data_IF_545489437074
#
_entry.id   IF_545489437074
#
_cell.length_a   1.000
_cell.length_b   1.000
_cell.length_c   1.000
_cell.angle_alpha   90.00
_cell.angle_beta   90.00
_cell.angle_gamma   90.00
#
_symmetry.space_group_name_H-M   'P 1'
#
loop_
_entity.id
_entity.type
_entity.pdbx_description
1 polymer ?
#
# COMPACT_ATOMS: atom_id res chain seq x y z
N UNK A 1 1.28 4.60 12.67
CA UNK A 1 2.64 5.20 12.37
C UNK A 1 2.58 6.52 12.71
N UNK A 2 2.40 7.36 11.61
CA UNK A 2 2.32 8.77 11.96
C UNK A 2 1.70 9.26 13.21
N UNK A 3 0.18 8.73 13.30
CA UNK A 3 0.19 9.03 14.77
C UNK A 3 0.61 8.92 16.04
N UNK A 4 1.09 8.15 15.78
CA UNK A 4 1.53 7.10 17.02
C UNK A 4 2.87 8.26 17.55
N UNK A 5 3.53 8.52 16.58
CA UNK A 5 4.87 9.06 15.87
C UNK A 5 4.42 10.60 16.98
N UNK A 6 3.20 11.21 16.20
CA UNK A 6 3.40 13.03 16.79
C UNK A 6 2.39 12.75 18.31
N UNK A 7 2.03 11.69 18.87
CA UNK A 7 1.96 11.66 20.34
C UNK A 7 3.56 11.79 21.29
N UNK A 8 4.43 11.39 20.48
CA UNK A 8 5.29 11.62 21.67
C UNK A 8 6.14 12.89 21.75
N UNK A 9 6.19 13.60 22.78
CA UNK A 9 6.69 15.04 23.48
C UNK A 9 8.00 15.05 22.86
N UNK A 10 8.89 13.80 22.68
CA UNK A 10 10.14 13.64 22.55
C UNK A 10 10.51 14.08 21.24
N UNK A 11 9.80 14.32 19.91
CA UNK A 11 9.73 14.68 18.70
C UNK A 11 8.88 15.33 17.98
N UNK A 12 9.43 16.14 17.21
CA UNK A 12 8.95 17.18 16.35
C UNK A 12 8.74 16.33 14.88
N UNK A 13 7.46 15.96 14.14
CA UNK A 13 6.98 15.40 13.80
C UNK A 13 6.07 16.06 12.32
N UNK A 14 7.11 16.06 11.22
CA UNK A 14 6.01 16.58 9.83
C UNK A 14 5.82 15.81 8.90
N UNK A 15 5.05 15.10 7.91
CA UNK A 15 4.93 14.80 6.95
C UNK A 15 5.40 14.80 6.00
N UNK A 16 5.55 14.27 4.62
CA UNK A 16 6.04 14.39 3.23
C UNK A 16 5.43 14.03 2.12
N UNK A 17 4.29 14.93 1.77
CA UNK A 17 3.58 14.56 0.33
C UNK A 17 4.40 14.96 -0.63
N UNK A 18 4.94 13.33 -1.30
CA UNK A 18 5.23 13.43 -2.38
C UNK A 18 3.49 12.30 -3.74
N UNK A 19 3.88 12.53 -4.79
CA UNK A 19 3.41 11.54 -5.59
C UNK A 19 4.47 10.53 -6.43
N UNK A 20 3.80 9.52 -7.07
CA UNK A 20 4.09 8.29 -7.90
C UNK A 20 4.71 9.00 -8.78
N UNK A 21 3.68 9.61 -10.02
CA UNK A 21 3.89 9.56 -10.91
C UNK A 21 3.23 11.14 -11.76
N UNK A 22 2.86 12.03 -10.71
CA UNK A 22 2.62 13.32 -10.68
C UNK A 22 3.69 14.12 -10.43
N UNK A 23 3.34 15.42 -10.83
CA UNK A 23 4.22 16.75 -10.15
C UNK A 23 3.35 17.50 -9.21
N UNK A 24 3.67 17.15 -7.86
CA UNK A 24 2.99 18.28 -7.11
C UNK A 24 3.54 19.71 -7.51
N UNK A 25 2.43 20.99 -7.39
CA UNK A 25 2.59 22.45 -7.06
C UNK A 25 3.65 22.41 -6.00
N UNK A 26 4.43 23.64 -6.25
CA UNK A 26 5.39 23.68 -4.88
C UNK A 26 5.21 24.76 -4.27
N UNK A 27 4.82 24.76 -2.57
CA UNK A 27 4.83 25.32 -1.60
C UNK A 27 5.56 26.29 -1.23
N UNK A 28 5.69 27.01 0.13
CA UNK A 28 6.66 27.85 -0.15
C UNK A 28 7.64 27.52 0.16
N UNK A 29 8.85 28.53 0.16
CA UNK A 29 10.41 28.29 0.35
C UNK A 29 10.69 29.03 2.04
N UNK A 30 10.85 28.32 2.90
CA UNK A 30 11.34 28.59 4.26
C UNK A 30 12.58 28.63 4.57
N UNK A 31 13.21 28.28 4.04
CA UNK A 31 14.64 28.12 3.86
C UNK A 31 15.49 28.62 2.64
N UNK A 32 16.53 29.20 2.89
CA UNK A 32 17.70 29.49 1.70
C UNK A 32 18.29 31.08 1.70
N UNK A 33 18.96 31.72 1.00
CA UNK A 33 19.43 33.10 1.10
C UNK A 33 18.15 33.54 0.88
N UNK A 34 17.42 33.86 0.11
CA UNK A 34 16.06 34.57 0.38
C UNK A 34 14.96 33.84 0.77
N UNK A 35 14.04 33.50 2.22
CA UNK A 35 13.41 32.82 1.65
C UNK A 35 11.60 33.56 1.86
N UNK A 36 10.68 33.07 1.01
CA UNK A 36 9.55 33.45 -0.04
C UNK A 36 8.72 34.06 1.05
N UNK A 37 9.07 33.16 2.49
CA UNK A 37 7.92 33.22 3.95
C UNK A 37 8.23 35.01 4.06
N UNK A 38 9.18 35.55 3.47
CA UNK A 38 9.21 37.29 3.97
C UNK A 38 9.19 38.11 3.44
N UNK A 39 8.50 37.84 2.07
CA UNK A 39 7.98 38.82 1.43
C UNK A 39 7.13 38.58 0.14
N UNK A 40 6.32 36.83 0.56
CA UNK A 40 4.49 36.74 0.16
C UNK A 40 4.05 37.36 1.29
N UNK A 41 2.33 37.93 1.04
CA UNK A 41 1.39 38.09 1.52
C UNK A 41 0.93 36.50 2.14
N UNK A 42 0.28 36.97 3.23
CA UNK A 42 -0.50 35.46 3.38
C UNK A 42 -1.31 35.08 2.70
N UNK A 43 -2.41 36.06 1.88
CA UNK A 43 -3.14 35.61 0.69
C UNK A 43 -2.30 34.97 -0.41
N UNK A 44 -1.32 35.10 -1.06
CA UNK A 44 -0.54 35.17 -1.54
C UNK A 44 0.10 33.16 -1.31
N UNK A 45 0.51 33.33 -0.15
CA UNK A 45 1.03 31.66 0.51
C UNK A 45 -0.52 31.07 0.41
N UNK A 46 -1.39 31.17 0.73
CA UNK A 46 -2.82 31.01 0.66
C UNK A 46 -3.13 30.34 -1.11
N UNK A 47 -2.72 31.10 -1.81
CA UNK A 47 -3.26 30.51 -3.07
C UNK A 47 -2.16 29.74 -3.80
N UNK A 48 -0.71 29.76 -2.74
CA UNK A 48 0.47 28.96 -3.44
C UNK A 48 -0.02 27.38 -2.61
N UNK A 49 -0.93 27.57 -1.71
CA UNK A 49 -1.29 26.10 -1.13
C UNK A 49 -2.33 25.17 -1.35
N UNK A 50 -2.84 26.40 -2.19
CA UNK A 50 -4.67 25.60 -2.88
C UNK A 50 -4.00 24.78 -3.94
N UNK A 51 -3.12 25.06 -4.71
CA UNK A 51 -2.29 24.85 -6.22
C UNK A 51 -1.64 23.24 -5.54
N UNK A 52 -1.06 22.82 -4.23
CA UNK A 52 -0.95 21.99 -3.79
C UNK A 52 -1.86 20.44 -4.01
N UNK A 53 -3.14 21.23 -3.44
CA UNK A 53 -4.31 20.54 -2.79
C UNK A 53 -4.95 20.19 -4.09
N UNK A 54 -4.93 21.07 -5.41
CA UNK A 54 -5.93 20.74 -6.43
C UNK A 54 -4.46 19.69 -7.78
N UNK A 55 -2.78 19.91 -7.40
CA UNK A 55 -2.30 19.46 -7.88
C UNK A 55 -2.32 17.33 -7.61
N UNK A 56 -3.00 17.71 -6.62
CA UNK A 56 -2.80 16.24 -5.62
C UNK A 56 -4.27 15.50 -5.70
N UNK A 57 -5.31 16.01 -6.17
CA UNK A 57 -6.50 15.67 -5.58
C UNK A 57 -7.06 15.29 -7.50
N UNK A 58 -6.83 16.41 -8.21
CA UNK A 58 -7.24 16.34 -9.83
C UNK A 58 -6.67 15.38 -10.45
N UNK A 59 -7.20 14.48 -11.44
CA UNK A 59 -7.18 13.84 -12.56
C UNK A 59 -7.94 14.92 -13.21
N UNK A 60 -7.42 16.14 -14.36
CA UNK A 60 -7.60 16.98 -15.11
C UNK A 60 -8.31 16.34 -16.04
N UNK A 61 -9.43 16.74 -16.33
CA UNK A 61 -9.76 16.08 -17.91
C UNK A 61 -8.45 16.64 -18.54
N UNK A 62 -7.77 15.96 -19.07
CA UNK A 62 -6.55 16.40 -19.75
C UNK A 62 -6.65 16.36 -21.20
N UNK A 63 -6.57 17.51 -21.75
CA UNK A 63 -6.90 16.92 -23.06
C UNK A 63 -5.32 16.33 -23.93
N UNK A 64 -5.65 15.97 -24.91
CA UNK A 64 -3.97 15.18 -25.73
C UNK A 64 -3.10 16.32 -25.70
N UNK A 65 -3.02 17.59 -25.74
CA UNK A 65 -2.15 18.19 -25.91
C UNK A 65 -1.45 18.57 -24.45
N UNK A 66 -2.35 18.62 -23.45
CA UNK A 66 -1.81 19.09 -22.10
C UNK A 66 -1.36 17.69 -21.52
N UNK A 67 -1.62 16.64 -21.94
CA UNK A 67 -0.85 15.16 -21.74
C UNK A 67 0.09 15.05 -21.64
N UNK A 68 0.30 15.85 -23.55
CA UNK A 68 1.33 15.29 -24.28
C UNK A 68 2.75 16.60 -23.69
N UNK A 69 2.20 17.72 -22.94
CA UNK A 69 3.03 18.63 -23.02
C UNK A 69 3.48 17.84 -21.17
N UNK A 70 2.85 17.28 -20.92
CA UNK A 70 3.04 16.76 -19.25
C UNK A 70 3.96 15.39 -19.08
N UNK A 71 3.88 14.79 -20.45
CA UNK A 71 4.29 13.87 -20.50
C UNK A 71 6.09 13.78 -20.88
N UNK A 72 5.97 15.49 -21.68
CA UNK A 72 7.27 16.16 -21.96
C UNK A 72 7.51 16.61 -21.08
N UNK A 73 7.55 17.52 -20.30
CA UNK A 73 7.84 18.20 -18.74
C UNK A 73 7.99 17.02 -18.09
N UNK A 74 7.61 16.06 -18.05
CA UNK A 74 8.28 14.83 -17.20
C UNK A 74 9.50 14.36 -16.91
N UNK A 75 9.42 14.18 -18.62
CA UNK A 75 11.14 13.71 -19.63
C UNK A 75 12.57 14.99 -19.49
N UNK A 76 11.57 16.02 -19.69
CA UNK A 76 12.52 17.10 -19.73
C UNK A 76 12.63 16.74 -18.05
N UNK A 77 12.24 16.97 -17.03
CA UNK A 77 12.40 17.18 -15.70
C UNK A 77 13.71 15.75 -15.12
N UNK A 78 13.31 14.66 -15.82
CA UNK A 78 13.63 13.28 -15.13
C UNK A 78 15.64 13.38 -15.98
N UNK A 79 14.94 13.88 -17.27
CA UNK A 79 16.57 14.17 -18.00
C UNK A 79 17.36 14.93 -16.73
N UNK A 80 17.31 16.08 -16.64
CA UNK A 80 18.00 17.12 -15.96
C UNK A 80 18.38 16.84 -14.69
N UNK A 81 17.14 16.11 -14.01
CA UNK A 81 17.57 15.20 -12.44
C UNK A 81 18.40 13.96 -12.38
N UNK A 82 18.79 13.40 -14.28
CA UNK A 82 19.56 12.70 -14.40
C UNK A 82 20.88 12.78 -14.22
N UNK A 83 21.27 14.14 -14.96
CA UNK A 83 22.28 14.87 -15.44
C UNK A 83 23.02 15.74 -14.44
N UNK A 84 22.27 15.69 -13.42
CA UNK A 84 22.25 16.79 -12.14
C UNK A 84 23.12 15.68 -11.03
N UNK A 85 22.18 14.57 -10.94
CA UNK A 85 22.67 13.19 -10.34
C UNK A 85 23.98 13.03 -11.09
N UNK A 86 24.33 12.31 -12.24
CA UNK A 86 25.62 12.20 -12.90
C UNK A 86 26.53 13.04 -12.04
N UNK A 87 26.53 15.07 -12.10
CA UNK A 87 27.56 15.47 -11.84
C UNK A 87 27.85 16.57 -10.56
N UNK A 88 26.93 15.51 -9.72
CA UNK A 88 27.26 15.40 -7.91
C UNK A 88 26.57 16.69 -7.67
N UNK A 89 25.69 17.85 -9.04
CA UNK A 89 25.32 18.90 -8.15
C UNK A 89 23.57 18.95 -7.53
N UNK A 90 23.36 17.93 -7.83
CA UNK A 90 21.51 17.81 -7.48
C UNK A 90 21.21 17.56 -6.17
N UNK A 91 20.05 18.40 -5.64
CA UNK A 91 19.25 18.45 -4.49
C UNK A 91 17.89 18.50 -4.78
N UNK A 92 17.39 17.81 -4.79
CA UNK A 92 15.82 17.68 -4.77
C UNK A 92 15.32 18.63 -3.39
N UNK A 93 14.79 19.96 -3.66
CA UNK A 93 14.63 20.84 -2.64
C UNK A 93 13.16 20.51 -2.31
N UNK A 94 12.48 20.44 -0.44
CA UNK A 94 11.47 20.16 -0.19
C UNK A 94 10.84 22.24 -0.15
N UNK A 95 9.51 21.97 0.12
CA UNK A 95 8.84 23.40 -0.07
C UNK A 95 7.94 22.81 1.41
N UNK A 96 7.69 24.20 2.32
CA UNK A 96 6.65 23.73 3.14
C UNK A 96 5.16 24.19 2.89
N UNK A 97 3.88 23.06 3.07
CA UNK A 97 2.59 23.34 3.18
C UNK A 97 1.85 23.64 4.62
N UNK A 98 1.28 24.59 4.61
CA UNK A 98 0.68 25.31 6.13
C UNK A 98 -0.44 24.74 6.05
N UNK A 99 -0.78 23.62 7.02
CA UNK A 99 -2.03 22.86 6.77
C UNK A 99 -3.34 23.50 7.50
N UNK A 100 -3.42 25.03 8.36
CA UNK A 100 -4.01 25.73 8.93
C UNK A 100 -5.49 26.06 7.86
N UNK A 101 -5.38 26.01 6.70
CA UNK A 101 -6.59 26.18 5.84
C UNK A 101 -7.00 25.09 4.81
N UNK A 102 -6.39 24.13 5.30
CA UNK A 102 -6.56 22.91 4.18
C UNK A 102 -6.33 21.40 4.95
N UNK A 103 -6.89 21.28 6.54
CA UNK A 103 -6.84 20.23 7.49
C UNK A 103 -7.83 19.44 6.85
N UNK A 104 -9.18 19.94 6.41
CA UNK A 104 -9.97 18.93 5.58
C UNK A 104 -9.10 18.20 4.74
N UNK A 105 -8.35 18.66 3.44
CA UNK A 105 -7.88 18.32 2.47
C UNK A 105 -7.00 17.49 3.21
N UNK A 106 -6.08 17.51 4.22
CA UNK A 106 -5.00 16.40 4.73
C UNK A 106 -5.30 15.01 5.59
N UNK A 107 -6.95 15.53 5.89
CA UNK A 107 -7.15 14.33 6.87
C UNK A 107 -7.67 13.33 5.90
N UNK A 108 -8.67 14.08 4.65
CA UNK A 108 -9.48 13.41 3.76
C UNK A 108 -8.73 12.64 2.79
N UNK A 109 -7.71 13.19 2.65
CA UNK A 109 -6.43 12.22 1.26
C UNK A 109 -5.72 11.37 2.05
N UNK A 110 -4.91 11.49 3.69
CA UNK A 110 -4.20 10.82 4.49
C UNK A 110 -4.71 9.82 5.24
N UNK A 111 -5.43 10.32 6.01
CA UNK A 111 -5.81 9.91 7.38
C UNK A 111 -7.48 9.19 7.64
N UNK A 112 -8.42 9.76 7.07
CA UNK A 112 -10.17 9.52 7.31
C UNK A 112 -9.67 8.05 7.11
N UNK A 113 -9.56 7.37 6.21
CA UNK A 113 -9.59 6.04 6.35
C UNK A 113 -8.90 5.47 7.14
N UNK A 114 -7.89 5.61 8.10
CA UNK A 114 -7.11 4.93 9.04
C UNK A 114 -6.89 4.91 10.17
N UNK A 115 -7.63 6.40 10.67
CA UNK A 115 -7.75 6.83 12.12
C UNK A 115 -8.75 7.55 12.28
N UNK A 116 -9.14 7.29 13.70
CA UNK A 116 -10.84 7.74 14.33
C UNK A 116 -10.44 9.24 14.32
N UNK A 117 -12.27 9.86 14.04
CA UNK A 117 -12.02 11.00 13.87
C UNK A 117 -11.48 12.36 15.02
N UNK A 118 -11.07 11.69 16.50
CA UNK A 118 -10.65 12.37 17.42
C UNK A 118 -9.29 12.25 17.32
N UNK A 119 -8.97 11.78 16.16
CA UNK A 119 -6.89 12.03 15.85
C UNK A 119 -7.09 13.25 14.94
N UNK A 120 -8.25 13.84 14.42
CA UNK A 120 -8.03 15.02 13.68
C UNK A 120 -7.28 15.92 13.82
N UNK A 121 -7.23 16.86 14.90
CA UNK A 121 -5.75 17.65 15.13
C UNK A 121 -4.53 17.25 15.29
N UNK A 122 -4.58 16.27 15.50
CA UNK A 122 -3.30 15.29 16.41
C UNK A 122 -2.49 15.48 15.07
N UNK A 123 -2.83 14.94 13.87
CA UNK A 123 -2.73 14.57 12.31
C UNK A 123 -2.55 16.15 11.75
N UNK A 124 -3.28 16.74 11.62
CA UNK A 124 -3.71 17.95 10.47
C UNK A 124 -2.77 19.09 10.86
N UNK A 125 -2.35 19.33 12.51
CA UNK A 125 -1.60 20.46 13.08
C UNK A 125 -0.17 20.08 12.43
N UNK A 126 0.26 18.95 12.18
CA UNK A 126 1.58 18.55 12.15
C UNK A 126 1.67 19.25 10.68
N UNK A 127 3.35 20.06 10.30
CA UNK A 127 3.94 20.72 9.60
C UNK A 127 3.86 19.94 8.07
N UNK A 128 3.78 19.84 7.02
CA UNK A 128 3.85 19.09 6.13
C UNK A 128 4.98 20.08 5.35
N UNK A 129 5.74 18.62 4.67
CA UNK A 129 6.84 19.04 2.95
C UNK A 129 5.86 18.65 2.11
N UNK A 130 6.60 19.73 0.76
CA UNK A 130 5.98 18.99 -0.14
C UNK A 130 6.82 18.53 -0.81
N UNK A 131 7.44 17.39 -1.81
CA UNK A 131 8.32 16.81 -2.73
C UNK A 131 7.71 17.02 -4.08
N UNK A 132 7.84 18.22 -4.67
CA UNK A 132 7.40 18.05 -6.25
C UNK A 132 7.96 17.30 -7.10
N UNK A 133 8.71 16.56 -6.65
CA UNK A 133 9.63 15.70 -7.85
C UNK A 133 8.79 13.85 -7.64
N UNK A 134 8.33 14.13 -8.96
CA UNK A 134 7.35 12.44 -8.60
C UNK A 134 8.41 11.14 -8.09
N UNK A 135 7.98 10.29 -7.98
CA UNK A 135 8.90 9.29 -6.80
C UNK A 135 9.23 8.28 -8.22
N UNK A 136 8.51 8.10 -9.27
CA UNK A 136 8.96 7.21 -10.36
C UNK A 136 10.56 7.94 -11.00
N UNK A 137 10.09 9.41 -11.33
CA UNK A 137 10.74 9.95 -12.07
C UNK A 137 12.63 9.92 -10.78
N UNK A 138 12.55 9.79 -9.63
CA UNK A 138 14.05 9.93 -8.79
C UNK A 138 14.52 8.14 -9.35
N UNK A 139 13.32 7.16 -9.26
CA UNK A 139 13.55 5.81 -9.87
C UNK A 139 14.40 5.77 -11.06
N UNK A 140 13.38 6.74 -12.02
CA UNK A 140 14.38 6.50 -12.91
C UNK A 140 15.64 7.49 -13.63
N UNK A 141 15.81 8.38 -13.01
CA UNK A 141 17.08 9.17 -12.33
C UNK A 141 18.27 8.35 -12.07
N UNK A 142 18.29 7.08 -11.03
CA UNK A 142 18.87 6.42 -10.58
C UNK A 142 18.98 5.30 -11.46
N UNK A 143 18.28 4.52 -11.94
CA UNK A 143 18.41 3.69 -13.09
C UNK A 143 19.11 3.75 -14.41
N UNK A 144 18.87 5.55 -14.92
CA UNK A 144 19.57 5.69 -16.38
C UNK A 144 21.04 6.01 -15.63
N UNK A 145 21.61 5.96 -14.58
CA UNK A 145 22.64 6.67 -14.43
C UNK A 145 23.85 5.32 -14.40
N UNK A 146 23.06 4.00 -14.12
CA UNK A 146 23.78 2.66 -14.99
C UNK A 146 24.00 2.66 -16.21
N UNK A 147 23.83 3.21 -17.25
CA UNK A 147 24.59 3.69 -18.66
C UNK A 147 25.99 4.30 -18.34
N UNK A 148 26.15 4.52 -16.98
CA UNK A 148 27.46 5.15 -16.82
C UNK A 148 28.23 4.88 -16.10
N UNK A 149 27.80 3.59 -15.26
CA UNK A 149 28.65 2.65 -14.44
C UNK A 149 28.37 1.91 -14.16
N UNK A 150 28.28 0.94 -13.37
CA UNK A 150 27.92 -0.35 -12.46
C UNK A 150 27.22 -0.34 -11.16
N UNK A 151 26.78 0.95 -11.09
CA UNK A 151 26.00 1.12 -9.42
C UNK A 151 25.24 2.39 -9.65
N UNK A 152 24.02 1.94 -9.63
CA UNK A 152 22.79 2.95 -9.58
C UNK A 152 22.85 4.53 -8.34
N UNK A 153 23.30 5.72 -9.02
CA UNK A 153 23.35 7.02 -8.26
C UNK A 153 22.01 7.59 -8.28
N UNK A 154 21.80 7.78 -7.23
CA UNK A 154 20.21 8.28 -6.81
C UNK A 154 20.32 9.38 -6.22
N UNK A 155 19.42 10.82 -6.16
CA UNK A 155 19.28 11.82 -6.03
C UNK A 155 19.46 12.39 -4.72
N UNK A 156 19.47 13.56 -3.89
CA UNK A 156 19.93 13.52 -2.47
C UNK A 156 18.64 14.67 -2.43
N UNK A 157 17.71 14.45 -1.54
CA UNK A 157 16.43 15.10 -1.44
C UNK A 157 17.15 15.80 -0.07
N UNK A 158 17.19 17.28 -0.02
CA UNK A 158 16.98 17.93 1.41
C UNK A 158 16.16 18.17 2.03
N UNK A 159 16.52 17.76 3.61
CA UNK A 159 16.29 17.12 4.91
C UNK A 159 16.69 18.37 5.78
N UNK A 160 16.48 19.00 5.57
CA UNK A 160 16.63 20.40 6.43
C UNK A 160 16.30 20.29 8.09
N UNK A 161 17.02 20.48 8.77
CA UNK A 161 16.69 20.57 10.53
C UNK A 161 15.68 19.20 10.60
N UNK A 162 16.25 18.18 10.00
CA UNK A 162 15.36 16.59 10.39
C UNK A 162 16.82 15.62 10.44
N UNK A 163 16.21 14.95 12.04
CA UNK A 163 17.26 14.20 11.85
C UNK A 163 16.78 12.65 11.68
N UNK A 164 15.52 12.79 11.59
CA UNK A 164 15.47 11.08 11.35
C UNK A 164 14.71 11.00 10.19
N UNK A 165 14.30 10.83 8.82
CA UNK A 165 13.44 10.61 7.93
C UNK A 165 13.46 9.05 7.77
N UNK A 166 11.88 8.84 7.61
CA UNK A 166 11.33 7.74 7.60
C UNK A 166 10.68 7.39 6.39
N UNK A 167 11.00 6.55 5.47
CA UNK A 167 9.87 6.50 4.22
C UNK A 167 9.43 4.80 4.44
N UNK A 168 8.65 4.78 3.39
CA UNK A 168 7.86 3.02 3.40
C UNK A 168 8.47 3.26 1.84
N UNK A 169 8.96 1.24 2.02
CA UNK A 169 9.78 1.25 1.21
C UNK A 169 11.25 1.55 0.63
N UNK A 170 11.86 0.88 -0.40
CA UNK A 170 13.42 1.35 -0.82
C UNK A 170 12.89 2.94 -1.27
N UNK A 171 13.47 3.90 -0.67
CA UNK A 171 13.45 5.08 -0.71
C UNK A 171 14.21 5.39 -2.18
N UNK A 172 14.00 6.01 -3.71
CA UNK A 172 15.15 6.64 -4.60
C UNK A 172 16.00 7.68 -4.41
N UNK A 173 15.98 8.10 -3.07
CA UNK A 173 16.97 9.21 -2.93
C UNK A 173 17.80 8.98 -1.39
N UNK A 174 19.02 9.67 -1.99
CA UNK A 174 19.68 9.48 -0.21
C UNK A 174 19.51 11.02 0.18
N UNK A 175 19.68 11.15 1.56
CA UNK A 175 19.20 12.33 2.60
C UNK A 175 20.40 13.23 2.42
N UNK A 176 20.16 14.40 3.50
CA UNK A 176 21.05 15.67 3.77
C UNK A 176 21.92 14.88 4.70
N UNK A 177 22.98 15.24 4.83
CA UNK A 177 24.48 14.88 6.17
C UNK A 177 23.83 15.33 7.45
N UNK A 178 23.55 14.75 8.32
CA UNK A 178 23.24 14.73 9.65
C UNK A 178 21.84 13.85 9.78
N UNK A 179 20.77 13.31 8.40
CA UNK A 179 19.60 12.95 8.95
C UNK A 179 20.21 11.47 8.61
N UNK A 180 19.47 10.83 9.53
CA UNK A 180 19.26 9.28 9.79
C UNK A 180 18.13 9.17 8.59
N UNK A 181 18.68 7.71 7.36
CA UNK A 181 16.82 7.21 6.92
C UNK A 181 16.91 6.05 7.43
N UNK A 182 15.37 5.85 7.92
CA UNK A 182 14.67 4.65 8.68
C UNK A 182 13.91 3.46 7.21
N UNK A 183 13.60 3.61 6.73
CA UNK A 183 13.25 2.20 5.97
C UNK A 183 12.02 1.20 6.47
N UNK A 184 11.01 1.86 6.51
CA UNK A 184 9.70 0.74 6.74
C UNK A 184 9.79 -0.05 5.36
N UNK A 185 10.58 -1.60 5.83
CA UNK A 185 10.23 -2.87 4.57
C UNK A 185 9.83 -3.74 4.85
N UNK A 186 8.90 -3.56 3.45
CA UNK A 186 7.35 -4.59 3.48
C UNK A 186 7.55 -5.80 2.93
N UNK A 187 8.41 -6.01 2.11
CA UNK A 187 9.00 -7.17 1.58
C UNK A 187 9.50 -7.28 0.39
N UNK A 188 10.27 -8.27 0.07
CA UNK A 188 11.13 -8.50 -1.39
C UNK A 188 10.47 -9.20 -2.55
N UNK A 189 9.36 -9.00 -2.50
CA UNK A 189 8.50 -9.89 -3.40
C UNK A 189 8.85 -9.23 -4.86
N UNK A 190 9.18 -7.82 -5.42
CA UNK A 190 9.63 -7.63 -6.74
C UNK A 190 11.11 -8.30 -7.12
N UNK A 191 11.73 -9.00 -6.29
CA UNK A 191 13.11 -9.80 -6.69
C UNK A 191 12.75 -10.92 -6.25
N UNK A 192 12.30 -11.33 -5.52
CA UNK A 192 12.01 -13.20 -5.31
C UNK A 192 10.88 -13.46 -5.95
N UNK A 193 10.22 -12.77 -6.32
CA UNK A 193 8.90 -13.38 -6.94
C UNK A 193 8.50 -12.35 -7.94
N UNK A 194 9.23 -11.87 -9.15
CA UNK A 194 9.36 -11.05 -9.83
C UNK A 194 8.10 -11.52 -10.97
N UNK A 195 7.65 -12.65 -11.21
CA UNK A 195 6.88 -13.58 -12.33
C UNK A 195 5.28 -13.03 -11.13
N UNK A 196 4.93 -12.50 -10.36
CA UNK A 196 3.86 -12.62 -9.48
C UNK A 196 3.33 -10.88 -9.37
N UNK A 197 4.15 -10.22 -10.02
CA UNK A 197 3.61 -8.61 -9.83
C UNK A 197 3.62 -8.48 -11.65
N UNK A 198 3.47 -7.14 -11.57
CA UNK A 198 3.39 -6.21 -12.86
C UNK A 198 4.39 -4.85 -13.10
N UNK A 199 4.64 -5.21 -14.66
CA UNK A 199 5.95 -4.10 -14.66
C UNK A 199 7.16 -5.01 -14.22
N UNK A 200 7.54 -6.04 -14.54
CA UNK A 200 7.93 -7.07 -13.91
C UNK A 200 9.46 -6.02 -14.07
N UNK A 201 10.13 -5.91 -14.73
CA UNK A 201 11.44 -5.53 -15.11
C UNK A 201 11.61 -4.18 -14.26
N UNK A 202 11.33 -3.47 -14.62
CA UNK A 202 11.22 -1.92 -13.97
C UNK A 202 10.82 -2.07 -12.43
N UNK A 203 9.82 -2.86 -11.82
CA UNK A 203 9.39 -2.93 -10.33
C UNK A 203 10.57 -3.49 -9.81
N UNK A 204 11.26 -5.21 -10.51
CA UNK A 204 12.37 -5.35 -10.18
C UNK A 204 13.79 -4.42 -10.04
N UNK A 205 13.57 -3.82 -10.93
CA UNK A 205 14.96 -2.86 -11.04
C UNK A 205 15.07 -2.17 -10.29
N UNK A 206 13.86 -0.82 -10.26
CA UNK A 206 13.76 0.14 -9.39
C UNK A 206 13.99 -0.45 -7.61
N UNK A 207 13.16 -1.32 -7.62
CA UNK A 207 13.35 -1.73 -5.79
C UNK A 207 14.65 -2.54 -5.74
N UNK A 208 15.40 -3.36 -6.29
CA UNK A 208 16.99 -3.65 -5.88
C UNK A 208 17.69 -2.76 -6.07
N UNK A 209 17.56 -1.68 -6.86
CA UNK A 209 18.94 -0.27 -6.78
C UNK A 209 18.65 0.14 -5.89
N UNK A 210 17.67 0.71 -5.04
CA UNK A 210 17.05 1.67 -4.18
C UNK A 210 17.53 0.71 -2.94
N UNK A 211 16.87 -0.44 -2.86
CA UNK A 211 17.44 -0.63 -1.52
C UNK A 211 19.04 -1.18 -1.58
N UNK A 212 19.63 -1.25 -2.49
CA UNK A 212 21.15 -1.22 -2.57
C UNK A 212 22.08 -0.10 -2.16
N UNK A 213 20.86 0.87 -2.66
CA UNK A 213 21.63 2.16 -2.50
C UNK A 213 21.23 2.90 -0.90
N UNK A 214 20.06 2.36 -0.63
CA UNK A 214 20.04 2.61 0.96
C UNK A 214 21.22 1.61 2.15
N UNK A 215 20.81 0.87 1.66
CA UNK A 215 21.95 -0.32 2.36
C UNK A 215 23.23 0.56 2.69
N UNK A 216 23.80 0.72 1.26
CA UNK A 216 24.97 1.56 1.15
C UNK A 216 25.14 2.74 1.87
N UNK A 217 23.95 3.45 1.60
CA UNK A 217 23.62 4.40 2.42
C UNK A 217 23.90 4.46 4.04
N UNK A 218 23.50 3.75 4.84
CA UNK A 218 23.54 3.31 5.98
C UNK A 218 21.99 3.56 6.51
N UNK A 219 21.17 3.23 5.63
CA UNK A 219 19.60 3.16 5.84
C UNK A 219 19.49 1.91 7.62
N UNK A 220 18.62 2.43 8.43
CA UNK A 220 18.40 1.79 9.04
C UNK A 220 16.69 0.96 8.55
N UNK A 221 16.58 -0.47 8.58
CA UNK A 221 15.66 -1.16 8.14
C UNK A 221 14.42 -1.38 9.51
N UNK A 222 13.12 -1.29 9.08
CA UNK A 222 12.08 -1.45 10.25
C UNK A 222 11.23 -2.87 8.92
N UNK A 223 11.51 -4.07 9.19
CA UNK A 223 11.27 -4.96 8.48
C UNK A 223 10.00 -5.35 9.06
N UNK A 224 8.93 -5.67 8.65
CA UNK A 224 7.04 -5.86 9.27
C UNK A 224 6.87 -7.18 9.25
N UNK A 225 8.18 -8.17 9.09
CA UNK A 225 8.21 -9.35 10.06
C UNK A 225 9.93 -10.01 10.00
N UNK A 226 9.94 -10.83 10.87
CA UNK A 226 11.14 -11.55 10.53
C UNK A 226 11.32 -12.76 9.50
N UNK A 227 10.31 -12.92 8.53
CA UNK A 227 10.32 -13.47 7.42
C UNK A 227 11.04 -12.22 6.32
N UNK A 228 10.87 -11.17 6.49
CA UNK A 228 10.76 -9.93 5.58
C UNK A 228 12.64 -9.41 5.46
N UNK A 229 12.61 -9.82 7.11
CA UNK A 229 14.40 -8.89 7.31
C UNK A 229 15.17 -10.27 6.71
N UNK A 230 14.59 -11.32 7.38
CA UNK A 230 15.43 -12.71 6.32
C UNK A 230 15.33 -12.16 4.68
N UNK A 231 14.77 -11.92 4.04
CA UNK A 231 14.58 -11.81 2.91
C UNK A 231 15.84 -10.45 2.26
N UNK A 232 15.59 -9.60 3.27
CA UNK A 232 16.61 -7.95 2.84
C UNK A 232 18.17 -9.00 3.31
N UNK A 233 18.39 -9.67 4.49
CA UNK A 233 19.49 -10.44 4.60
C UNK A 233 20.02 -11.14 3.44
N UNK A 234 18.88 -11.48 2.68
CA UNK A 234 19.59 -12.91 1.42
C UNK A 234 20.04 -11.94 0.54
N UNK A 235 19.78 -10.54 0.25
CA UNK A 235 19.97 -9.99 -0.62
C UNK A 235 20.95 -9.11 -0.06
N UNK A 236 21.11 -8.60 1.12
CA UNK A 236 22.54 -7.76 1.69
C UNK A 236 22.69 -7.78 2.89
N UNK A 237 23.18 -8.92 2.89
CA UNK A 237 23.89 -9.44 4.61
C UNK A 237 24.81 -8.26 5.21
N UNK A 238 25.06 -7.44 4.90
CA UNK A 238 25.49 -5.54 4.91
C UNK A 238 24.53 -5.22 6.15
N UNK A 239 23.28 -5.42 6.24
CA UNK A 239 22.20 -5.03 6.34
C UNK A 239 22.14 -5.26 8.22
N UNK A 240 22.26 -6.09 8.76
CA UNK A 240 21.96 -7.10 9.64
C UNK A 240 21.93 -6.34 10.83
N UNK A 241 22.98 -5.65 11.07
CA UNK A 241 23.19 -4.47 12.43
C UNK A 241 22.21 -3.52 12.05
N UNK A 242 21.68 -3.29 10.90
CA UNK A 242 21.13 -2.01 10.75
C UNK A 242 19.49 -2.56 10.51
N UNK A 243 18.58 -3.67 10.30
CA UNK A 243 17.84 -4.04 10.69
C UNK A 243 16.97 -4.41 11.87
N UNK A 244 15.91 -4.24 12.03
CA UNK A 244 15.33 -5.08 13.21
C UNK A 244 13.83 -5.35 12.81
N UNK A 245 12.70 -5.92 13.03
CA UNK A 245 11.99 -6.68 12.88
C UNK A 245 10.69 -5.79 13.97
N UNK A 246 9.80 -4.76 13.67
CA UNK A 246 8.83 -4.09 14.36
C UNK A 246 7.33 -4.78 13.02
N UNK A 247 6.92 -5.38 13.75
CA UNK A 247 5.11 -6.12 12.80
C UNK A 247 4.55 -4.63 13.07
N UNK A 248 3.63 -4.74 12.01
CA UNK A 248 2.59 -4.05 11.16
C UNK A 248 1.15 -3.92 12.65
N UNK A 249 0.92 -2.98 12.78
CA UNK A 249 -0.24 -2.50 13.52
C UNK A 249 -1.56 -2.99 12.97
N UNK A 250 -2.50 -3.55 13.58
CA UNK A 250 -3.69 -3.63 12.90
C UNK A 250 -4.53 -2.37 12.91
N UNK A 251 -5.47 -2.05 12.35
CA UNK A 251 -6.40 -1.17 12.36
C UNK A 251 -7.18 -1.44 13.75
N UNK A 252 -7.88 0.08 14.38
CA UNK A 252 -8.59 0.04 15.69
C UNK A 252 -9.83 -0.23 15.13
N UNK A 253 -10.19 -0.29 13.65
CA UNK A 253 -11.83 -0.36 13.12
C UNK A 253 -11.85 -2.35 13.38
N UNK A 254 -10.71 -2.66 13.43
CA UNK A 254 -11.15 -4.47 13.77
C UNK A 254 -11.36 -4.80 15.54
N UNK A 255 -12.28 -5.00 16.02
CA UNK A 255 -12.52 -5.86 17.26
C UNK A 255 -13.23 -6.73 16.94
N UNK A 256 -14.10 -7.51 18.30
CA UNK A 256 -14.40 -8.93 18.42
C UNK A 256 -16.37 -7.96 18.21
N UNK A 257 -16.33 -8.61 17.05
CA UNK A 257 -17.54 -8.61 16.48
C UNK A 257 -18.36 -9.45 16.63
N UNK A 258 -20.08 -8.76 17.09
CA UNK A 258 -20.84 -9.84 18.28
C UNK A 258 -22.53 -9.39 17.23
N UNK A 259 -22.28 -8.47 16.29
CA UNK A 259 -23.74 -8.64 15.21
C UNK A 259 -24.24 -9.97 14.77
N UNK A 260 -25.33 -9.90 14.38
CA UNK A 260 -26.24 -10.93 13.85
C UNK A 260 -25.55 -11.71 12.47
N UNK A 261 -25.78 -12.74 12.15
CA UNK A 261 -25.00 -13.29 10.70
C UNK A 261 -26.24 -12.82 9.67
N UNK A 262 -27.24 -12.50 10.20
CA UNK A 262 -28.68 -12.08 9.15
C UNK A 262 -27.98 -11.29 8.42
N UNK A 263 -26.88 -9.96 8.97
CA UNK A 263 -26.49 -8.98 8.24
C UNK A 263 -25.67 -9.69 7.14
N UNK A 264 -24.89 -10.41 6.90
CA UNK A 264 -23.95 -11.04 6.06
C UNK A 264 -25.24 -10.82 4.51
N UNK A 265 -26.05 -11.24 4.30
CA UNK A 265 -26.85 -11.24 2.93
C UNK A 265 -27.13 -9.60 2.50
N UNK A 266 -27.25 -8.91 3.29
CA UNK A 266 -27.48 -7.22 3.21
C UNK A 266 -25.98 -6.81 2.71
N UNK A 267 -24.96 -7.54 3.25
CA UNK A 267 -23.73 -6.95 2.95
C UNK A 267 -23.19 -7.06 1.99
N UNK A 268 -23.18 -8.20 1.31
CA UNK A 268 -23.23 -9.24 -0.08
C UNK A 268 -23.62 -8.46 -1.13
N UNK A 269 -25.26 -8.42 -1.14
CA UNK A 269 -25.88 -7.51 -2.12
C UNK A 269 -25.54 -6.60 -2.22
N UNK A 270 -25.29 -5.54 -1.07
CA UNK A 270 -24.78 -4.28 -1.16
C UNK A 270 -23.22 -3.97 -1.70
N UNK A 271 -22.35 -4.76 -1.96
CA UNK A 271 -21.10 -4.59 -2.37
C UNK A 271 -20.42 -5.57 -3.20
N UNK A 272 -21.42 -5.83 -3.96
CA UNK A 272 -20.98 -6.69 -4.93
C UNK A 272 -20.33 -5.80 -6.17
N UNK A 273 -19.10 -6.45 -6.94
CA UNK A 273 -18.39 -5.85 -7.90
C UNK A 273 -18.62 -5.64 -8.71
N UNK A 274 -19.57 -6.31 -9.37
CA UNK A 274 -20.36 -6.26 -10.41
C UNK A 274 -22.53 -5.77 -9.97
N UNK A 275 -23.00 -4.43 -10.83
CA UNK A 275 -24.40 -4.65 -10.39
C UNK A 275 -24.83 -4.69 -11.73
N UNK A 276 -25.38 -5.52 -12.24
CA UNK A 276 -26.12 -6.31 -13.39
C UNK A 276 -26.81 -4.73 -14.01
N UNK A 277 -26.31 -4.17 -15.02
CA UNK A 277 -26.20 -2.94 -15.62
C UNK A 277 -27.57 -2.93 -16.35
N UNK A 278 -28.20 -4.32 -17.08
CA UNK A 278 -29.20 -4.56 -18.29
C UNK A 278 -30.65 -4.89 -17.54
N UNK A 279 -30.55 -5.22 -15.58
CA UNK A 279 -31.51 -5.62 -15.09
C UNK A 279 -32.19 -3.89 -14.21
N UNK A 280 -33.08 -3.74 -14.88
CA UNK A 280 -33.47 -2.48 -14.26
C UNK A 280 -34.81 -2.84 -13.07
N UNK A 281 -34.82 -4.10 -12.52
CA UNK A 281 -35.61 -4.24 -11.12
C UNK A 281 -34.08 -5.30 -10.40
N UNK A 282 -33.84 -4.92 -8.97
CA UNK A 282 -33.49 -5.78 -7.82
C UNK A 282 -33.72 -6.92 -8.45
N UNK A 283 -33.09 -7.89 -9.06
CA UNK A 283 -32.86 -9.39 -9.43
C UNK A 283 -32.65 -10.26 -8.61
N UNK A 284 -31.75 -9.67 -7.76
CA UNK A 284 -30.85 -10.61 -6.75
C UNK A 284 -31.61 -11.33 -5.71
N UNK A 285 -31.87 -12.43 -5.62
CA UNK A 285 -32.14 -13.13 -4.53
C UNK A 285 -32.19 -13.06 -3.10
N UNK A 286 -33.35 -13.10 -2.75
CA UNK A 286 -33.35 -12.51 -0.74
C UNK A 286 -32.51 -13.95 -0.54
N UNK A 287 -31.01 -13.30 -0.01
CA UNK A 287 -30.00 -14.67 -0.10
C UNK A 287 -30.47 -14.52 1.78
N UNK A 288 -30.86 -15.49 2.24
CA UNK A 288 -30.77 -16.25 3.60
C UNK A 288 -29.23 -16.42 3.62
N UNK A 289 -29.30 -16.46 4.99
CA UNK A 289 -28.10 -16.80 6.23
C UNK A 289 -27.10 -18.29 5.38
N UNK A 290 -25.70 -18.28 5.51
CA UNK A 290 -25.56 -19.69 4.04
C UNK A 290 -24.27 -19.27 5.06
N UNK A 291 -23.57 -20.41 4.91
CA UNK A 291 -22.13 -20.82 5.52
C UNK A 291 -21.26 -20.54 4.25
N UNK A 292 -19.99 -19.63 4.29
CA UNK A 292 -19.15 -19.55 3.81
C UNK A 292 -17.41 -19.19 3.99
N UNK A 293 -17.12 -19.65 3.29
CA UNK A 293 -15.28 -19.40 3.01
C UNK A 293 -14.97 -17.89 2.63
N UNK A 294 -13.91 -17.17 3.20
CA UNK A 294 -13.86 -16.07 2.97
C UNK A 294 -12.51 -15.81 2.97
N UNK A 295 -12.50 -14.96 1.46
CA UNK A 295 -10.71 -14.72 0.76
C UNK A 295 -11.07 -12.56 0.76
N UNK A 296 -9.62 -12.29 1.52
CA UNK A 296 -9.83 -10.83 1.55
C UNK A 296 -8.49 -10.26 0.59
N UNK A 297 -8.23 -10.29 -0.42
CA UNK A 297 -7.24 -10.37 -1.37
C UNK A 297 -7.12 -9.62 -2.30
N UNK A 298 -6.73 -8.74 -2.87
CA UNK A 298 -6.23 -8.19 -4.19
C UNK A 298 -6.21 -9.20 -5.21
N UNK A 299 -7.28 -9.21 -6.09
CA UNK A 299 -6.97 -10.74 -7.25
C UNK A 299 -5.55 -10.41 -8.15
N UNK A 300 -4.56 -11.34 -8.01
CA UNK A 300 -3.64 -10.99 -8.56
C UNK A 300 -2.88 -12.60 -7.87
N UNK A 301 -2.06 -13.15 -9.00
CA UNK A 301 -1.15 -14.23 -9.00
C UNK A 301 -0.60 -14.95 -7.76
N UNK A 302 -0.08 -14.10 -7.17
CA UNK A 302 0.70 -14.22 -5.31
C UNK A 302 -0.28 -14.32 -4.36
N UNK A 303 -1.50 -13.80 -4.79
CA UNK A 303 -2.70 -13.98 -3.63
C UNK A 303 -3.21 -15.55 -3.86
N UNK A 304 -3.24 -16.15 -5.17
CA UNK A 304 -3.22 -18.12 -5.12
C UNK A 304 -5.29 -18.11 -4.99
N UNK A 305 -5.65 -17.32 -5.81
CA UNK A 305 -7.15 -17.33 -5.74
C UNK A 305 -7.25 -18.88 -6.83
N UNK A 306 -6.43 -19.27 -7.55
CA UNK A 306 -7.25 -20.55 -7.90
C UNK A 306 -6.69 -22.10 -6.92
N UNK A 307 -5.57 -21.73 -6.03
CA UNK A 307 -5.92 -22.89 -5.38
C UNK A 307 -7.30 -23.07 -3.90
N UNK A 308 -7.42 -21.74 -3.74
CA UNK A 308 -8.59 -21.93 -3.24
C UNK A 308 -9.90 -22.05 -3.80
N UNK A 309 -10.21 -21.93 -4.99
CA UNK A 309 -11.06 -22.09 -5.99
C UNK A 309 -10.99 -23.85 -6.21
N UNK A 310 -10.26 -24.07 -6.12
CA UNK A 310 -9.98 -25.36 -6.79
C UNK A 310 -10.26 -26.51 -5.30
N UNK A 311 -9.80 -26.12 -4.43
CA UNK A 311 -10.30 -26.56 -3.27
C UNK A 311 -11.31 -26.51 -2.19
N UNK A 312 -11.95 -25.07 -2.15
CA UNK A 312 -13.52 -25.31 -2.64
C UNK A 312 -14.27 -26.03 -3.03
N UNK A 313 -13.81 -26.23 -4.82
CA UNK A 313 -14.89 -26.63 -5.62
C UNK A 313 -14.76 -28.13 -5.02
N UNK A 314 -13.65 -29.02 -4.40
CA UNK A 314 -13.77 -30.04 -3.49
C UNK A 314 -14.82 -30.60 -2.42
N UNK A 315 -14.21 -29.66 -1.40
CA UNK A 315 -15.06 -29.22 -0.27
C UNK A 315 -16.40 -29.18 -0.71
N UNK A 316 -17.20 -28.22 -1.80
CA UNK A 316 -18.54 -28.43 -1.79
C UNK A 316 -19.01 -29.65 -2.39
N UNK A 317 -18.31 -30.63 -3.69
CA UNK A 317 -18.50 -31.30 -4.26
C UNK A 317 -18.87 -32.90 -2.88
N UNK A 318 -17.75 -33.12 -2.29
CA UNK A 318 -17.52 -33.96 -1.26
C UNK A 318 -18.12 -33.96 0.21
N UNK A 319 -18.27 -32.68 0.78
CA UNK A 319 -18.55 -32.64 1.93
C UNK A 319 -19.59 -31.36 2.63
N UNK A 320 -19.51 -30.53 1.71
CA UNK A 320 -20.48 -29.34 1.80
C UNK A 320 -21.29 -28.74 0.89
N UNK A 321 -22.32 -28.95 -0.03
CA UNK A 321 -22.90 -28.24 -1.39
C UNK A 321 -23.25 -27.23 -1.12
N UNK A 322 -23.51 -26.92 0.20
CA UNK A 322 -24.40 -25.37 0.43
C UNK A 322 -23.47 -24.42 0.71
N UNK A 323 -22.11 -24.97 1.02
CA UNK A 323 -20.95 -24.03 1.15
C UNK A 323 -20.91 -22.50 0.21
N UNK A 324 -20.66 -21.48 0.82
CA UNK A 324 -19.99 -20.61 -0.42
C UNK A 324 -18.95 -19.95 -0.81
N UNK A 325 -18.74 -19.03 -1.55
CA UNK A 325 -17.38 -18.46 -1.73
C UNK A 325 -17.28 -17.43 -1.37
N UNK A 326 -17.17 -16.36 -0.55
CA UNK A 326 -17.12 -14.98 -0.65
C UNK A 326 -15.58 -14.22 -0.66
N UNK A 327 -15.24 -13.71 -2.05
CA UNK A 327 -13.93 -12.79 -2.46
C UNK A 327 -14.31 -11.47 -1.96
N UNK A 328 -13.59 -10.80 -1.33
CA UNK A 328 -13.06 -9.13 -1.16
C UNK A 328 -12.07 -8.90 -2.03
N UNK A 329 -12.29 -7.70 -2.75
CA UNK A 329 -10.82 -7.68 -3.35
C UNK A 329 -11.11 -6.78 -4.48
N UNK A 330 -9.96 -6.00 -4.96
CA UNK A 330 -10.17 -5.07 -6.32
C UNK A 330 -9.10 -6.08 -7.47
N UNK A 331 -9.47 -6.14 -8.45
CA UNK A 331 -8.71 -6.51 -9.59
C UNK A 331 -7.16 -6.38 -9.50
N UNK A 332 -6.76 -6.96 -9.63
CA UNK A 332 -5.06 -6.59 -9.53
C UNK A 332 -4.16 -6.67 -10.52
N UNK A 333 -3.07 -7.81 -10.78
CA UNK A 333 -2.56 -7.91 -12.17
C UNK A 333 -2.60 -9.16 -12.51
N UNK A 334 -2.95 -9.27 -14.01
CA UNK A 334 -3.29 -10.70 -14.37
C UNK A 334 -3.97 -11.53 -13.77
N UNK A 335 -5.36 -10.47 -13.33
CA UNK A 335 -6.53 -11.17 -12.74
C UNK A 335 -7.63 -12.09 -13.66
N UNK A 336 -7.28 -12.38 -15.10
CA UNK A 336 -8.16 -12.58 -15.88
C UNK A 336 -8.98 -13.70 -15.72
N UNK A 337 -7.73 -14.96 -15.63
CA UNK A 337 -7.52 -16.58 -15.56
C UNK A 337 -8.45 -16.45 -13.86
N UNK A 338 -8.37 -16.03 -13.58
CA UNK A 338 -8.93 -16.17 -11.98
C UNK A 338 -10.50 -15.91 -11.96
N UNK A 339 -10.85 -15.01 -12.66
CA UNK A 339 -12.29 -14.52 -12.61
C UNK A 339 -12.75 -15.16 -13.74
N UNK A 340 -12.14 -15.48 -14.72
CA UNK A 340 -12.86 -16.97 -15.58
C UNK A 340 -12.99 -18.21 -14.76
N UNK A 341 -12.45 -18.44 -13.77
CA UNK A 341 -12.35 -19.36 -12.86
C UNK A 341 -13.78 -19.29 -11.82
N UNK A 342 -14.00 -18.17 -11.72
CA UNK A 342 -15.13 -17.90 -10.82
C UNK A 342 -16.26 -17.53 -11.63
N UNK A 343 -16.04 -17.51 -12.76
CA UNK A 343 -17.10 -16.86 -13.69
C UNK A 343 -18.54 -18.01 -13.45
N UNK A 344 -18.33 -19.42 -13.53
CA UNK A 344 -19.54 -20.29 -13.54
C UNK A 344 -19.85 -19.93 -12.03
N UNK A 345 -19.30 -20.17 -11.12
CA UNK A 345 -20.16 -20.45 -9.84
C UNK A 345 -20.80 -18.84 -9.55
N UNK A 346 -20.01 -17.44 -9.98
CA UNK A 346 -21.19 -16.39 -10.09
C UNK A 346 -21.98 -16.40 -10.41
N UNK A 347 -22.41 -16.82 -11.59
CA UNK A 347 -23.34 -17.01 -12.47
C UNK A 347 -24.39 -17.76 -11.37
N UNK A 348 -23.75 -18.72 -10.94
CA UNK A 348 -24.94 -20.22 -10.16
C UNK A 348 -25.16 -19.27 -8.74
N UNK A 349 -24.59 -17.90 -8.33
CA UNK A 349 -24.62 -17.62 -7.14
C UNK A 349 -24.37 -18.25 -5.68
N UNK A 350 -23.05 -19.03 -6.06
CA UNK A 350 -22.57 -19.94 -5.35
C UNK A 350 -21.40 -19.22 -4.60
N UNK A 351 -20.79 -18.27 -5.71
CA UNK A 351 -19.81 -17.94 -5.28
C UNK A 351 -19.76 -16.10 -5.40
N UNK A 352 -19.74 -15.09 -4.85
CA UNK A 352 -19.66 -13.94 -4.28
C UNK A 352 -18.16 -13.16 -4.88
N UNK A 353 -18.19 -11.84 -5.15
CA UNK A 353 -16.86 -10.83 -5.55
C UNK A 353 -17.34 -9.78 -5.39
N UNK A 354 -16.56 -9.22 -3.99
CA UNK A 354 -17.37 -7.95 -3.33
C UNK A 354 -16.09 -6.68 -3.56
N UNK A 355 -16.31 -5.71 -3.90
CA UNK A 355 -15.35 -4.40 -3.40
C UNK A 355 -15.48 -3.32 -2.66
N UNK A 356 -15.04 -2.56 -2.43
CA UNK A 356 -15.04 -1.53 -1.44
C UNK A 356 -16.16 -1.52 -0.39
N UNK A 357 -15.56 -2.48 0.56
CA UNK A 357 -16.44 -3.40 1.60
C UNK A 357 -15.59 -2.42 2.80
N UNK A 358 -16.35 -1.39 3.42
CA UNK A 358 -15.91 -0.92 4.56
C UNK A 358 -15.20 -1.45 5.72
N UNK A 359 -14.59 -1.26 6.28
CA UNK A 359 -14.41 -1.76 7.84
C UNK A 359 -15.10 -2.41 8.52
N UNK A 360 -16.66 -1.42 9.00
CA UNK A 360 -18.17 -2.77 9.84
C UNK A 360 -18.23 -3.59 9.19
N UNK A 361 -18.48 -3.71 8.01
CA UNK A 361 -19.28 -4.74 6.90
C UNK A 361 -18.49 -5.64 6.93
N UNK A 362 -17.20 -5.21 6.54
CA UNK A 362 -15.92 -6.45 6.38
C UNK A 362 -15.52 -7.04 7.99
N UNK A 363 -15.61 -6.78 9.22
CA UNK A 363 -15.82 -7.44 10.12
C UNK A 363 -16.71 -8.56 10.32
N UNK A 364 -18.14 -8.01 10.00
CA UNK A 364 -19.30 -8.91 9.90
C UNK A 364 -18.91 -10.23 9.00
N UNK A 365 -18.21 -9.87 7.83
CA UNK A 365 -17.87 -11.06 7.21
C UNK A 365 -17.17 -11.64 7.62
N UNK A 366 -16.06 -11.85 8.09
CA UNK A 366 -14.86 -11.91 9.35
C UNK A 366 -15.53 -12.89 10.12
N UNK A 367 -16.16 -12.40 10.97
CA UNK A 367 -16.60 -12.72 12.54
C UNK A 367 -18.08 -13.66 11.62
N UNK A 368 -18.87 -14.26 10.64
CA UNK A 368 -19.67 -15.31 10.21
C UNK A 368 -19.17 -16.20 9.42
N UNK A 369 -17.94 -15.74 8.86
CA UNK A 369 -16.99 -16.87 7.48
C UNK A 369 -16.62 -18.05 8.64
N UNK A 370 -16.80 -19.26 7.97
CA UNK A 370 -16.45 -20.09 8.28
C UNK A 370 -14.88 -20.79 8.63
N UNK A 371 -14.19 -20.04 7.37
CA UNK A 371 -12.97 -19.51 8.27
C UNK A 371 -12.50 -18.25 6.82
N UNK A 372 -11.85 -17.46 7.48
CA UNK A 372 -10.47 -16.86 6.51
C UNK A 372 -9.92 -17.72 5.88
N UNK A 373 -9.87 -17.95 4.51
CA UNK A 373 -8.49 -18.60 3.71
C UNK A 373 -7.77 -17.28 3.33
N UNK A 374 -6.18 -17.28 3.95
CA UNK A 374 -5.58 -16.52 3.36
C UNK A 374 -4.27 -17.62 2.49
N UNK A 375 -4.55 -17.91 0.93
CA UNK A 375 -3.76 -19.12 0.49
C UNK A 375 -2.29 -18.44 -0.06
N UNK A 376 -1.94 -16.84 0.26
CA UNK A 376 -1.07 -16.23 -0.86
C UNK A 376 0.01 -17.10 -0.61
N UNK A 377 0.86 -16.92 -2.03
CA UNK A 377 2.55 -17.54 -1.83
C UNK A 377 4.17 -17.26 -1.63
N UNK A 378 3.48 -15.76 -1.35
CA UNK A 378 4.67 -14.50 -0.71
C UNK A 378 3.70 -13.41 -0.12
N UNK A 379 3.80 -12.81 1.54
CA UNK A 379 3.38 -12.13 2.13
C UNK A 379 4.40 -11.59 2.62
N UNK A 380 4.91 -9.71 3.36
CA UNK A 380 5.76 -9.15 4.17
C UNK A 380 4.95 -9.42 5.65
N UNK A 381 3.45 -9.32 5.56
CA UNK A 381 2.62 -9.62 6.88
C UNK A 381 1.25 -10.29 6.70
N UNK A 382 0.68 -9.92 5.99
CA UNK A 382 -0.80 -10.11 5.56
C UNK A 382 -1.64 -9.55 6.71
N UNK A 383 -2.37 -8.57 6.47
CA UNK A 383 -3.17 -7.89 7.49
C UNK A 383 -4.50 -8.50 7.30
N UNK A 384 -5.24 -9.60 6.01
CA UNK A 384 -6.55 -10.62 6.29
C UNK A 384 -6.93 -11.31 7.43
N UNK A 385 -6.29 -12.14 7.67
CA UNK A 385 -5.91 -13.32 8.81
C UNK A 385 -5.61 -12.28 9.96
N UNK A 386 -5.09 -11.10 10.82
CA UNK A 386 -5.00 -10.50 11.54
C UNK A 386 -6.23 -10.18 12.28
N UNK A 387 -6.99 -8.95 10.93
CA UNK A 387 -8.02 -8.55 10.76
C UNK A 387 -9.16 -9.60 11.01
N UNK A 388 -9.31 -10.56 10.65
CA UNK A 388 -10.04 -11.58 10.81
C UNK A 388 -10.12 -12.35 12.37
N UNK A 389 -8.93 -12.66 13.04
CA UNK A 389 -8.52 -13.03 14.63
C UNK A 389 -9.53 -11.85 15.20
N UNK A 390 -8.68 -10.21 14.75
CA UNK A 390 -9.20 -9.19 15.77
C UNK A 390 -10.81 -9.37 15.84
N UNK A 391 -11.54 -9.81 14.79
CA UNK A 391 -13.20 -9.44 14.76
C UNK A 391 -13.33 -10.81 15.11
N UNK A 392 -12.75 -11.73 15.48
CA UNK A 392 -13.27 -13.03 16.21
C UNK A 392 -13.58 -14.21 15.15
N UNK A 393 -13.38 -14.15 13.74
CA UNK A 393 -13.09 -14.83 12.87
C UNK A 393 -12.02 -15.86 13.15
N UNK A 394 -12.37 -17.16 12.15
CA UNK A 394 -11.15 -18.49 11.88
C UNK A 394 -10.28 -18.10 10.83
N UNK A 395 -9.28 -18.41 10.86
CA UNK A 395 -8.19 -18.14 10.16
C UNK A 395 -7.15 -19.89 9.95
N UNK A 396 -7.49 -20.02 8.29
CA UNK A 396 -6.90 -21.04 7.72
C UNK A 396 -5.83 -20.75 6.44
N UNK A 397 -4.50 -20.39 6.55
CA UNK A 397 -3.37 -19.91 5.87
C UNK A 397 -2.31 -21.10 5.13
N UNK A 398 -1.76 -19.95 3.95
CA UNK A 398 -0.85 -20.91 3.77
C UNK A 398 0.67 -21.06 4.83
N UNK A 399 1.52 -22.05 4.81
CA UNK A 399 2.33 -22.21 5.50
C UNK A 399 3.47 -21.88 5.41
N UNK A 400 3.13 -20.52 4.26
CA UNK A 400 4.87 -19.93 4.32
C UNK A 400 5.24 -18.90 5.28
N UNK A 401 6.80 -18.43 5.73
CA UNK A 401 7.13 -17.91 7.03
C UNK A 401 6.44 -16.37 7.67
N UNK A 402 5.89 -15.75 6.77
CA UNK A 402 5.24 -14.38 7.28
C UNK A 402 3.73 -14.77 7.80
N UNK A 403 3.50 -15.56 7.37
CA UNK A 403 1.93 -16.33 8.06
C UNK A 403 2.51 -17.05 9.20
N UNK A 404 3.04 -18.00 9.03
CA UNK A 404 3.42 -18.60 10.59
C UNK A 404 4.24 -17.85 11.55
N UNK A 405 4.80 -16.85 11.35
CA UNK A 405 5.68 -15.63 12.29
C UNK A 405 4.26 -14.94 12.60
N UNK A 406 3.50 -14.16 11.76
CA UNK A 406 2.34 -13.22 12.23
C UNK A 406 1.08 -13.56 12.75
N UNK A 407 0.35 -14.81 12.19
CA UNK A 407 -0.66 -15.56 12.91
C UNK A 407 -0.04 -16.64 13.95
N UNK A 408 0.66 -16.70 14.20
CA UNK A 408 0.97 -17.77 15.23
C UNK A 408 0.45 -18.98 15.85
N UNK A 409 0.08 -19.18 16.66
CA UNK A 409 -0.73 -20.21 16.82
C UNK A 409 -2.56 -20.10 16.79
N UNK A 410 -2.92 -18.90 16.13
CA UNK A 410 -3.98 -18.04 16.26
C UNK A 410 -4.65 -18.62 14.79
N UNK A 411 -4.06 -19.31 13.54
CA UNK A 411 -4.30 -19.82 12.35
C UNK A 411 -3.84 -21.60 12.20
N UNK A 412 -5.07 -22.28 11.29
CA UNK A 412 -4.14 -23.34 10.97
C UNK A 412 -3.71 -23.32 9.86
N UNK A 413 -2.42 -24.16 9.58
CA UNK A 413 -1.77 -23.97 7.87
C UNK A 413 -2.07 -24.97 7.35
N UNK A 414 -1.35 -24.68 6.08
CA UNK A 414 -1.42 -25.72 4.75
C UNK A 414 -0.27 -25.62 4.25
N UNK A 415 0.05 -26.17 3.37
CA UNK A 415 0.92 -26.58 2.23
C UNK A 415 0.27 -25.56 1.32
N UNK A 416 1.20 -24.71 0.99
CA UNK A 416 0.93 -23.06 0.13
C UNK A 416 0.84 -24.01 -1.75
N UNK A 417 1.58 -25.33 -1.60
CA UNK A 417 1.35 -26.04 -2.82
C UNK A 417 0.22 -26.96 -3.21
N UNK A 418 -0.25 -27.26 -1.83
CA UNK A 418 -1.28 -28.22 -1.77
C UNK A 418 -2.71 -28.31 -1.62
N UNK A 419 -3.55 -28.80 -3.19
CA UNK A 419 -4.83 -28.30 -2.67
C UNK A 419 -5.43 -29.14 -1.79
N UNK A 420 -4.78 -30.56 -1.76
CA UNK A 420 -4.97 -31.72 -1.03
C UNK A 420 -5.36 -31.58 0.65
N UNK A 421 -3.74 -30.35 0.73
CA UNK A 421 -4.14 -30.22 2.36
C UNK A 421 -4.55 -29.64 2.60
N UNK A 422 -5.13 -28.07 1.71
CA UNK A 422 -6.16 -27.03 1.79
C UNK A 422 -7.75 -27.44 2.04
N UNK A 423 -7.53 -28.89 1.47
CA UNK A 423 -9.11 -29.31 1.88
C UNK A 423 -8.77 -29.94 2.81
N UNK A 424 -8.39 -31.34 3.20
CA UNK A 424 -8.08 -31.45 4.73
C UNK A 424 -7.91 -30.33 5.82
#
# INVERSE_FOLDING_TARGET
>A
MFRGLRMLESCEVAGLLQMSGRILAKGVREQGLLPESLWLSESQKINRYSRIAISAAERPYVTFFEALMEALERRLNSAALTLQTLLCLNSVKLSSFRTTHFEDFIWRTLFAKSLPASDFELVTRAKQFICSTPWQSMHMAGLRTLTFGRTAKYPRLQTPGTDIFITQTPYPARVSRGTSMVVRYHDAVPVFMPHTIGDVSLHQASHFHALAANVKAGARFACVSGATRNDLLRLFPAAESQAVVIHNMVSHHYFGENSSPELVPGIIRTRLLEPDPEKGVDVRPKLKPFRYLLCVATIEPRKNHARLLAAWEVIKAETDPDLKLVVVGSLGWNYLKTVQGFRPWIDRGELFMLSAVPAPDLRVLYRHAAATVCPSVGEGFDFSGVESMRSGGVVIASGIAAHREVYADGAAYFDTYSTVDLVA
#
